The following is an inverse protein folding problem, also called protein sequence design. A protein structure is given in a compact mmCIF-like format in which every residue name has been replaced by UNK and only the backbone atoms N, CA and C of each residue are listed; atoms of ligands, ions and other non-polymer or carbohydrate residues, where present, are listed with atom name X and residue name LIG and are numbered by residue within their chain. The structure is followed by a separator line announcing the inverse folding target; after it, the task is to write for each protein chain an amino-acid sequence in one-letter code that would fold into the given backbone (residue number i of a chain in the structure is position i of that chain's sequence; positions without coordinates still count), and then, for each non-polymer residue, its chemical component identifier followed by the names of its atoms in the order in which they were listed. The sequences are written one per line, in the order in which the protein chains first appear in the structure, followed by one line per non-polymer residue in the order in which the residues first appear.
data_IF_823513226035
#
_entry.id   IF_823513226035
#
_cell.length_a   1.000
_cell.length_b   1.000
_cell.length_c   1.000
_cell.angle_alpha   90.00
_cell.angle_beta   90.00
_cell.angle_gamma   90.00
#
_symmetry.space_group_name_H-M   'P 1'
#
loop_
_entity.id
_entity.type
_entity.pdbx_description
1 polymer ?
#
# COMPACT_ATOMS: atom_id res chain seq x y z
N UNK A 1 -15.10 56.61 37.91
CA UNK A 1 -14.79 56.30 36.37
C UNK A 1 -13.81 55.18 36.11
N UNK A 2 -12.97 56.01 36.62
CA UNK A 2 -11.78 55.17 36.56
C UNK A 2 -11.44 53.47 36.54
N UNK A 3 -11.52 53.31 37.23
CA UNK A 3 -11.37 51.78 37.93
C UNK A 3 -12.11 51.22 36.83
N UNK A 4 -13.79 51.30 36.32
CA UNK A 4 -13.74 50.47 35.36
C UNK A 4 -13.32 50.07 34.00
N UNK A 5 -12.64 51.44 33.42
CA UNK A 5 -12.21 51.77 32.21
C UNK A 5 -10.62 50.95 32.40
N UNK A 6 -9.70 50.53 33.84
CA UNK A 6 -8.73 50.04 33.90
C UNK A 6 -8.96 48.39 33.53
N UNK A 7 -9.91 47.64 34.27
CA UNK A 7 -10.39 46.40 33.89
C UNK A 7 -10.90 45.99 32.88
N UNK A 8 -11.49 47.21 31.79
CA UNK A 8 -11.83 46.57 30.61
C UNK A 8 -10.67 46.35 29.68
N UNK A 9 -9.18 47.74 29.56
CA UNK A 9 -8.26 47.42 29.02
C UNK A 9 -7.48 46.25 29.54
N UNK A 10 -7.30 45.46 30.61
CA UNK A 10 -6.59 44.52 31.14
C UNK A 10 -7.54 42.56 30.47
N UNK A 11 -8.93 43.38 30.15
CA UNK A 11 -9.79 42.19 29.94
C UNK A 11 -10.04 42.26 27.72
N UNK A 12 -9.65 43.27 27.67
CA UNK A 12 -9.93 43.02 26.14
C UNK A 12 -8.63 42.11 25.58
N UNK A 13 -7.13 42.04 25.81
CA UNK A 13 -6.31 41.03 25.48
C UNK A 13 -6.50 39.66 25.51
N UNK A 14 -7.28 39.09 26.87
CA UNK A 14 -7.20 37.83 26.74
C UNK A 14 -8.70 37.80 25.86
N UNK A 15 -9.86 38.39 25.71
CA UNK A 15 -11.12 38.17 25.19
C UNK A 15 -10.59 38.23 24.16
N UNK A 16 -9.68 39.00 23.12
CA UNK A 16 -9.17 39.08 22.02
C UNK A 16 -8.49 37.64 21.52
N UNK A 17 -7.99 37.29 22.17
CA UNK A 17 -7.08 36.20 21.74
C UNK A 17 -7.52 34.59 22.37
N UNK A 18 -8.48 35.10 23.17
CA UNK A 18 -9.78 33.77 22.90
C UNK A 18 -11.00 34.00 21.39
N UNK A 19 -11.16 34.86 21.49
CA UNK A 19 -11.81 35.48 19.67
C UNK A 19 -11.36 34.82 18.70
N UNK A 20 -9.90 35.27 18.52
CA UNK A 20 -8.91 34.97 17.62
C UNK A 20 -8.72 33.23 18.05
N UNK A 21 -8.83 32.73 18.28
CA UNK A 21 -8.59 31.02 18.60
C UNK A 21 -9.71 30.53 18.06
N UNK A 22 -10.80 30.64 18.02
CA UNK A 22 -11.74 30.13 18.03
C UNK A 22 -12.31 30.42 16.42
N UNK A 23 -12.16 31.77 16.40
CA UNK A 23 -12.24 31.83 14.57
C UNK A 23 -11.28 31.27 13.74
N UNK A 24 -9.74 31.19 14.41
CA UNK A 24 -8.92 30.27 13.96
C UNK A 24 -9.30 28.84 13.70
N UNK A 25 -9.22 28.11 14.85
CA UNK A 25 -10.08 26.69 14.92
C UNK A 25 -10.74 26.54 13.89
N UNK A 26 -12.03 27.24 13.50
CA UNK A 26 -12.98 26.91 12.34
C UNK A 26 -12.30 26.67 11.26
N UNK A 27 -11.58 28.12 10.54
CA UNK A 27 -10.92 28.20 9.50
C UNK A 27 -9.34 26.54 9.34
N UNK A 28 -8.69 26.66 10.34
CA UNK A 28 -7.74 25.25 10.17
C UNK A 28 -8.23 24.42 10.46
N UNK A 29 -9.61 23.80 10.56
CA UNK A 29 -9.88 22.87 10.52
C UNK A 29 -10.32 22.21 8.95
N UNK A 30 -11.20 23.25 8.40
CA UNK A 30 -12.04 22.81 7.28
C UNK A 30 -10.67 23.05 6.22
N UNK A 31 -9.38 23.89 6.32
CA UNK A 31 -8.43 23.70 5.65
C UNK A 31 -7.83 22.27 5.64
N UNK A 32 -7.50 21.59 6.84
CA UNK A 32 -6.75 20.29 7.28
C UNK A 32 -7.94 19.51 6.72
N UNK A 33 -8.68 19.77 6.57
CA UNK A 33 -9.98 18.70 5.61
C UNK A 33 -9.43 18.65 4.34
N UNK A 34 -9.23 19.91 3.53
CA UNK A 34 -8.94 20.10 2.42
C UNK A 34 -7.64 19.56 1.83
N UNK A 35 -6.57 19.44 2.56
CA UNK A 35 -5.57 19.15 2.92
C UNK A 35 -5.63 17.81 2.57
N UNK A 36 -6.03 17.19 3.80
CA UNK A 36 -6.21 15.62 3.90
C UNK A 36 -7.06 15.10 2.71
N UNK A 37 -8.16 15.54 1.81
CA UNK A 37 -8.67 15.23 0.64
C UNK A 37 -8.12 15.08 -0.55
N UNK A 38 -7.14 15.98 -0.28
CA UNK A 38 -6.25 16.20 -1.66
C UNK A 38 -5.15 15.24 -1.62
N UNK A 39 -4.55 15.12 -0.63
CA UNK A 39 -3.38 14.07 -0.22
C UNK A 39 -4.14 12.78 -0.36
N UNK A 40 -5.24 12.44 0.38
CA UNK A 40 -6.30 10.88 -0.10
C UNK A 40 -6.39 10.67 -1.47
N UNK A 41 -6.60 11.63 -2.36
CA UNK A 41 -7.24 11.04 -3.70
C UNK A 41 -5.40 11.26 -4.94
N UNK A 42 -5.02 12.43 -4.01
CA UNK A 42 -3.79 12.35 -4.77
C UNK A 42 -2.83 10.29 -4.66
N UNK A 43 -2.95 10.56 -3.63
CA UNK A 43 -1.95 8.72 -2.93
C UNK A 43 -2.67 7.67 -3.54
N UNK A 44 -4.46 7.93 -3.70
CA UNK A 44 -5.17 6.87 -4.10
C UNK A 44 -4.81 6.60 -6.03
N UNK A 45 -4.50 8.14 -6.66
CA UNK A 45 -3.68 8.19 -8.06
C UNK A 45 -2.88 7.04 -8.06
N UNK A 46 -1.88 7.60 -7.39
CA UNK A 46 -0.26 7.31 -7.44
C UNK A 46 -0.66 5.52 -7.47
N UNK A 47 -1.12 4.95 -6.19
CA UNK A 47 -0.87 3.63 -6.30
C UNK A 47 -1.65 2.94 -7.18
N UNK A 48 -2.84 3.41 -7.52
CA UNK A 48 -3.50 2.57 -8.71
C UNK A 48 -3.53 2.73 -10.38
N UNK A 49 -2.25 4.15 -10.40
CA UNK A 49 -1.46 4.05 -11.31
C UNK A 49 -0.32 3.48 -11.49
N UNK A 50 0.60 2.95 -10.50
CA UNK A 50 1.57 2.04 -10.24
C UNK A 50 0.94 0.44 -10.65
N UNK A 51 0.05 0.35 -9.86
CA UNK A 51 -0.55 -0.89 -10.35
C UNK A 51 -0.78 -1.83 -11.70
N UNK A 52 -1.81 -0.36 -12.11
CA UNK A 52 -2.52 -0.47 -13.89
C UNK A 52 -0.69 -0.77 -14.57
N UNK A 53 0.03 0.45 -14.06
CA UNK A 53 1.90 0.22 -15.20
C UNK A 53 2.11 -1.02 -14.86
N UNK A 54 1.90 -2.11 -14.11
CA UNK A 54 2.97 -3.19 -13.33
C UNK A 54 2.05 -3.83 -14.60
N UNK A 55 0.95 -3.83 -14.23
CA UNK A 55 -0.41 -5.19 -15.28
C UNK A 55 0.22 -4.53 -16.43
N UNK A 56 0.08 -3.56 -16.97
CA UNK A 56 -0.07 -3.48 -18.58
C UNK A 56 1.38 -4.11 -19.42
N UNK A 57 2.72 -3.80 -18.07
CA UNK A 57 3.97 -4.48 -18.40
C UNK A 57 4.15 -5.70 -18.66
N UNK A 58 3.19 -6.05 -17.96
CA UNK A 58 3.10 -7.62 -18.07
C UNK A 58 2.28 -8.57 -19.26
N UNK A 59 1.04 -7.18 -19.55
CA UNK A 59 0.51 -8.03 -21.18
C UNK A 59 1.41 -7.89 -22.52
N UNK A 60 2.65 -7.36 -21.95
CA UNK A 60 3.74 -7.11 -23.22
C UNK A 60 4.54 -7.93 -23.15
N UNK A 61 4.70 -9.15 -22.05
CA UNK A 61 5.69 -10.03 -21.70
C UNK A 61 5.15 -11.40 -21.15
N UNK A 62 4.97 -11.96 -22.38
CA UNK A 62 3.82 -13.43 -21.82
C UNK A 62 3.73 -13.85 -20.64
N UNK A 63 2.58 -13.75 -20.44
CA UNK A 63 2.22 -14.63 -19.07
C UNK A 63 0.95 -14.54 -19.04
N UNK A 64 0.26 -15.61 -19.72
CA UNK A 64 -1.06 -15.19 -20.30
C UNK A 64 -1.89 -16.96 -19.27
N UNK A 65 -1.64 -16.96 -18.35
CA UNK A 65 -3.01 -17.72 -17.27
C UNK A 65 -3.63 -16.48 -17.13
N UNK A 66 -5.01 -17.46 -17.44
CA UNK A 66 -6.55 -16.34 -17.18
C UNK A 66 -6.74 -16.85 -15.87
N UNK A 67 -6.42 -16.30 -14.81
CA UNK A 67 -6.82 -16.82 -13.59
C UNK A 67 -7.84 -15.57 -12.94
N UNK A 68 -9.41 -16.56 -13.01
CA UNK A 68 -10.26 -15.53 -12.81
C UNK A 68 -10.41 -15.95 -10.95
N UNK A 69 -10.25 -14.94 -10.48
CA UNK A 69 -10.06 -15.07 -8.90
C UNK A 69 -11.76 -14.32 -8.27
N UNK A 70 -12.40 -14.87 -7.34
CA UNK A 70 -13.82 -14.48 -6.35
C UNK A 70 -13.46 -13.40 -5.81
N UNK A 71 -14.24 -12.39 -5.73
CA UNK A 71 -13.90 -10.81 -5.70
C UNK A 71 -14.40 -10.47 -4.32
N UNK A 72 -14.83 -11.34 -3.28
CA UNK A 72 -15.76 -10.96 -2.03
C UNK A 72 -14.73 -9.79 -1.22
N UNK A 73 -13.25 -10.35 -1.31
CA UNK A 73 -12.34 -9.72 0.02
C UNK A 73 -11.76 -8.40 -0.67
N UNK A 74 -11.62 -8.29 -2.06
CA UNK A 74 -10.99 -7.08 -2.98
C UNK A 74 -12.17 -5.95 -2.85
N UNK A 75 -13.61 -5.97 -2.48
CA UNK A 75 -14.80 -5.65 -2.74
C UNK A 75 -15.15 -4.84 -1.02
N UNK A 76 -14.51 -5.92 -0.06
CA UNK A 76 -15.25 -5.99 1.22
C UNK A 76 -13.69 -5.20 1.87
N UNK A 77 -12.26 -5.71 1.85
CA UNK A 77 -10.97 -4.90 2.21
C UNK A 77 -10.49 -4.73 1.47
N UNK A 78 -10.37 -3.76 0.42
CA UNK A 78 -9.18 -3.89 -0.99
C UNK A 78 -7.57 -3.56 -0.48
N UNK A 79 -7.41 -3.22 0.83
CA UNK A 79 -5.84 -3.48 1.56
C UNK A 79 -5.49 -4.76 2.12
N UNK A 80 -6.80 -5.17 2.83
CA UNK A 80 -6.67 -6.56 3.00
C UNK A 80 -6.43 -7.77 2.11
N UNK A 81 -7.37 -7.44 1.28
CA UNK A 81 -7.20 -8.42 -0.13
C UNK A 81 -5.10 -8.10 -0.88
N UNK A 82 -4.80 -6.91 -1.14
CA UNK A 82 -3.24 -6.90 -1.48
C UNK A 82 -2.73 -7.51 -0.31
N UNK A 83 -2.57 -6.87 1.47
CA UNK A 83 -1.62 -7.98 2.10
C UNK A 83 -1.78 -9.09 2.10
N UNK A 84 -3.12 -10.29 2.12
CA UNK A 84 -3.56 -11.51 1.83
C UNK A 84 -3.02 -11.92 0.83
N UNK A 85 -2.96 -11.20 -0.88
CA UNK A 85 -2.05 -11.88 -1.92
C UNK A 85 -1.03 -11.82 -1.71
N UNK A 86 -0.15 -10.93 -0.59
CA UNK A 86 1.33 -10.69 -0.78
C UNK A 86 1.61 -12.21 0.26
N UNK A 87 1.36 -12.02 0.86
CA UNK A 87 1.53 -13.40 1.92
C UNK A 87 1.66 -15.25 1.17
N UNK A 88 0.74 -15.07 0.09
CA UNK A 88 -0.09 -16.00 -0.58
C UNK A 88 1.38 -15.98 -1.69
N UNK A 89 2.52 -15.36 -1.83
CA UNK A 89 3.41 -15.01 -2.95
C UNK A 89 4.58 -15.36 -1.57
N UNK A 90 4.77 -14.70 -0.75
CA UNK A 90 5.85 -15.21 0.48
C UNK A 90 5.43 -16.46 0.77
N UNK A 91 4.83 -17.41 0.70
CA UNK A 91 4.97 -18.67 0.89
C UNK A 91 4.71 -19.45 -0.97
N UNK A 92 4.77 -18.94 -1.55
CA UNK A 92 5.18 -19.58 -2.72
C UNK A 92 6.20 -19.31 -2.37
N UNK A 93 7.03 -18.13 -2.86
CA UNK A 93 8.61 -18.13 -2.53
C UNK A 93 9.36 -19.19 -1.69
N UNK A 94 8.73 -19.14 -0.23
CA UNK A 94 9.18 -19.93 0.80
C UNK A 94 9.66 -21.65 0.13
N UNK A 95 8.31 -22.14 -0.81
CA UNK A 95 7.92 -23.49 -0.93
C UNK A 95 8.88 -23.63 -2.23
N UNK A 96 9.12 -22.46 -2.82
CA UNK A 96 10.82 -22.52 -3.90
C UNK A 96 11.83 -22.99 -3.68
N UNK A 97 12.33 -22.07 -2.66
CA UNK A 97 13.45 -21.84 -1.57
C UNK A 97 13.71 -23.25 -1.05
N UNK A 98 12.50 -23.89 -0.62
CA UNK A 98 12.48 -25.01 -0.25
C UNK A 98 12.75 -26.80 -1.28
N UNK A 99 12.41 -25.98 -1.97
CA UNK A 99 12.69 -27.03 -3.28
C UNK A 99 14.21 -26.89 -4.06
N UNK A 100 14.52 -25.78 -3.66
CA UNK A 100 15.92 -25.67 -4.14
C UNK A 100 17.06 -25.60 -3.32
N UNK A 101 16.72 -25.72 -1.77
CA UNK A 101 17.79 -26.30 -0.98
C UNK A 101 18.30 -24.72 -0.35
N UNK A 102 17.58 -23.71 -0.63
CA UNK A 102 17.90 -22.64 -0.22
C UNK A 102 17.71 -22.76 1.24
N UNK A 103 18.52 -22.56 1.90
CA UNK A 103 18.19 -22.66 3.88
C UNK A 103 18.22 -21.21 3.77
N UNK A 104 16.70 -20.95 3.95
CA UNK A 104 16.11 -19.45 5.12
C UNK A 104 16.71 -19.92 5.86
N UNK A 105 17.92 -19.14 6.48
CA UNK A 105 17.93 -19.86 8.17
C UNK A 105 17.22 -20.23 9.34
N UNK A 106 16.95 -20.99 9.67
CA UNK A 106 16.42 -21.73 10.47
C UNK A 106 16.05 -20.66 11.89
N UNK A 107 17.08 -19.96 12.32
CA UNK A 107 17.22 -19.39 13.35
C UNK A 107 16.43 -18.07 13.28
N UNK A 108 15.90 -17.55 11.96
CA UNK A 108 15.28 -16.26 11.56
C UNK A 108 13.82 -16.87 10.40
N UNK A 109 13.21 -17.05 10.55
CA UNK A 109 11.71 -17.42 9.73
C UNK A 109 11.44 -15.94 9.16
N UNK A 110 11.33 -14.89 10.11
CA UNK A 110 10.99 -13.79 9.51
C UNK A 110 11.38 -12.71 8.62
N UNK A 111 12.99 -12.72 9.31
CA UNK A 111 13.30 -11.89 8.54
C UNK A 111 14.22 -12.13 7.30
N UNK A 112 13.49 -13.12 6.67
CA UNK A 112 14.06 -13.52 5.84
C UNK A 112 12.95 -13.08 4.08
N UNK A 113 11.90 -12.88 4.10
CA UNK A 113 11.39 -12.69 3.29
C UNK A 113 12.33 -11.91 1.89
N UNK A 114 12.53 -10.97 2.61
CA UNK A 114 13.92 -10.18 1.34
C UNK A 114 15.34 -10.87 1.14
N UNK A 115 15.27 -12.08 2.03
CA UNK A 115 16.78 -12.72 2.03
C UNK A 115 16.14 -13.94 0.91
N UNK A 116 15.05 -14.78 0.88
CA UNK A 116 14.61 -15.82 0.56
C UNK A 116 13.95 -15.14 -1.31
N UNK A 117 13.81 -14.21 -1.53
CA UNK A 117 13.59 -13.25 -2.52
C UNK A 117 14.69 -12.89 -3.18
N UNK A 118 15.75 -12.40 -2.73
CA UNK A 118 17.63 -12.57 -3.52
C UNK A 118 18.19 -13.81 -3.44
N UNK A 119 17.68 -14.87 -3.37
CA UNK A 119 18.02 -16.28 -3.72
C UNK A 119 17.46 -16.68 -4.74
N UNK A 120 16.64 -15.81 -5.39
CA UNK A 120 15.28 -16.83 -6.62
C UNK A 120 16.82 -16.33 -7.96
N UNK A 121 17.33 -17.25 -8.66
CA UNK A 121 17.92 -17.25 -9.56
C UNK A 121 16.99 -16.81 -10.76
N UNK A 122 17.67 -15.82 -11.72
CA UNK A 122 17.52 -15.37 -13.32
C UNK A 122 16.78 -16.91 -14.06
N UNK A 123 17.58 -17.62 -14.19
CA UNK A 123 17.27 -18.44 -14.87
C UNK A 123 16.67 -19.73 -14.45
N UNK A 124 15.80 -19.66 -13.46
CA UNK A 124 15.00 -20.62 -13.38
C UNK A 124 13.52 -20.12 -13.64
N UNK A 125 12.78 -18.78 -13.16
CA UNK A 125 11.61 -18.61 -13.32
C UNK A 125 12.05 -17.06 -14.49
N UNK A 126 12.47 -16.64 -15.12
CA UNK A 126 12.44 -15.81 -16.36
C UNK A 126 12.61 -14.32 -15.65
N UNK A 127 13.25 -13.36 -16.22
CA UNK A 127 13.03 -12.10 -16.04
C UNK A 127 11.86 -11.57 -15.82
N UNK A 128 11.21 -11.49 -16.45
CA UNK A 128 9.34 -11.20 -16.61
C UNK A 128 8.60 -11.28 -14.61
N UNK A 129 9.34 -12.44 -14.44
CA UNK A 129 8.84 -13.04 -13.21
C UNK A 129 9.32 -12.53 -12.09
N UNK A 130 10.45 -12.19 -12.17
CA UNK A 130 11.56 -11.97 -11.06
C UNK A 130 10.92 -10.11 -11.39
N UNK A 131 11.22 -9.52 -11.93
CA UNK A 131 10.35 -8.13 -12.22
C UNK A 131 9.05 -7.70 -11.64
N UNK A 132 8.12 -8.95 -11.75
CA UNK A 132 6.50 -8.71 -11.25
C UNK A 132 6.55 -8.76 -9.78
N UNK A 133 7.75 -9.58 -9.41
CA UNK A 133 7.36 -10.28 -7.80
C UNK A 133 8.45 -9.10 -7.33
N UNK A 134 9.08 -8.30 -7.59
CA UNK A 134 9.99 -7.06 -7.45
C UNK A 134 8.77 -5.64 -7.35
N UNK A 135 8.09 -5.90 -8.23
CA UNK A 135 7.00 -4.68 -8.35
C UNK A 135 5.93 -4.81 -7.31
N UNK A 136 5.16 -6.08 -6.89
CA UNK A 136 4.56 -6.69 -5.91
C UNK A 136 4.69 -6.24 -4.46
N UNK A 137 6.01 -6.69 -4.50
CA UNK A 137 6.79 -6.09 -3.04
C UNK A 137 6.40 -4.50 -2.84
N UNK A 138 7.06 -4.00 -3.93
CA UNK A 138 7.17 -2.36 -3.60
C UNK A 138 5.40 -1.59 -3.70
N UNK A 139 4.64 -2.47 -4.43
CA UNK A 139 3.24 -1.88 -4.24
C UNK A 139 2.28 -2.45 -2.83
N UNK A 140 2.94 -3.80 -2.48
CA UNK A 140 2.74 -4.06 -1.06
C UNK A 140 3.38 -3.17 -0.23
N UNK A 141 4.44 -2.61 0.25
CA UNK A 141 5.06 -1.62 0.62
C UNK A 141 4.34 -0.56 0.73
N UNK A 142 4.02 0.04 -0.26
CA UNK A 142 3.09 1.01 -0.09
C UNK A 142 1.34 0.80 0.11
N UNK A 143 1.01 -0.36 0.21
CA UNK A 143 -0.14 -0.57 0.70
C UNK A 143 -0.51 -0.60 1.87
N UNK A 144 0.49 -1.25 2.72
CA UNK A 144 0.70 -0.85 4.26
C UNK A 144 0.57 0.37 4.92
N UNK A 145 1.19 1.26 3.90
CA UNK A 145 0.74 2.69 4.81
C UNK A 145 -0.25 3.33 3.93
N UNK A 146 -0.73 2.80 3.32
CA UNK A 146 -2.61 3.02 2.70
C UNK A 146 -3.60 2.53 3.62
N UNK A 147 -4.64 3.67 3.70
CA UNK A 147 -5.45 3.28 4.05
C UNK A 147 -6.84 2.15 3.10
N UNK A 148 -7.93 1.84 3.62
CA UNK A 148 -8.72 0.88 2.63
C UNK A 148 -9.42 1.99 1.98
N UNK A 149 -9.51 3.41 1.89
CA UNK A 149 -10.31 4.36 1.18
C UNK A 149 -9.20 4.67 -0.28
N UNK A 150 -7.75 4.39 0.27
CA UNK A 150 -7.26 4.88 -1.02
C UNK A 150 -6.48 4.00 -2.19
N UNK A 151 -7.22 2.48 -1.82
CA UNK A 151 -7.00 1.76 -2.66
C UNK A 151 -8.41 0.98 -3.22
N UNK A 152 -8.24 1.33 -4.74
CA UNK A 152 -9.63 0.80 -5.43
C UNK A 152 -9.47 -0.59 -5.23
N UNK A 153 -10.93 -1.21 -5.26
CA UNK A 153 -11.05 -2.90 -5.03
C UNK A 153 -10.38 -3.03 -6.84
N UNK A 154 -10.49 -2.34 -7.91
CA UNK A 154 -10.49 -2.77 -8.96
C UNK A 154 -8.91 -2.62 -8.69
N UNK A 155 -7.59 -1.99 -8.65
CA UNK A 155 -6.42 -2.46 -8.46
C UNK A 155 -6.17 -3.00 -7.26
N UNK A 156 -6.44 -3.74 -6.53
CA UNK A 156 -7.02 -4.98 -5.62
C UNK A 156 -6.55 -5.95 -5.86
N UNK A 157 -7.49 -5.97 -6.88
CA UNK A 157 -8.10 -7.83 -7.79
C UNK A 157 -6.79 -7.59 -8.98
N UNK A 158 -6.46 -6.38 -9.53
CA UNK A 158 -5.54 -6.67 -10.11
C UNK A 158 -3.85 -6.30 -9.96
N UNK A 159 -3.77 -6.36 -8.85
CA UNK A 159 -2.78 -7.30 -7.91
C UNK A 159 -3.07 -8.56 -7.29
N UNK A 160 -3.86 -8.67 -7.27
CA UNK A 160 -3.89 -10.26 -6.83
C UNK A 160 -3.75 -11.36 -8.34
N UNK A 161 -4.34 -10.41 -9.20
CA UNK A 161 -3.87 -11.52 -10.61
C UNK A 161 -2.36 -11.38 -11.11
N UNK A 162 -1.87 -10.49 -10.70
CA UNK A 162 -0.58 -10.50 -10.86
C UNK A 162 0.45 -11.53 -9.45
N UNK A 163 0.05 -11.53 -8.52
CA UNK A 163 0.34 -12.19 -7.43
C UNK A 163 0.51 -13.90 -8.10
N UNK A 164 -1.12 -13.81 -8.18
CA UNK A 164 -1.41 -15.92 -9.10
C UNK A 164 -0.49 -16.04 -9.64
N UNK A 165 -0.09 -14.98 -10.87
CA UNK A 165 0.74 -15.08 -12.14
C UNK A 165 2.31 -15.25 -11.84
N UNK A 166 2.49 -14.59 -10.74
CA UNK A 166 3.88 -15.01 -10.02
C UNK A 166 4.05 -16.49 -8.95
N UNK A 167 3.01 -16.53 -8.45
CA UNK A 167 2.79 -17.81 -7.45
C UNK A 167 2.87 -18.97 -8.63
N UNK A 168 2.14 -19.24 -9.49
CA UNK A 168 1.84 -20.07 -10.84
C UNK A 168 3.39 -20.50 -11.16
N UNK A 169 4.13 -19.53 -11.70
CA UNK A 169 5.58 -19.30 -12.22
C UNK A 169 6.33 -19.84 -11.54
N UNK A 170 6.43 -19.61 -10.18
CA UNK A 170 6.82 -19.93 -8.52
C UNK A 170 6.68 -21.83 -8.41
N UNK A 171 5.91 -22.21 -8.89
CA UNK A 171 5.63 -23.50 -8.59
C UNK A 171 5.59 -24.61 -10.01
N UNK A 172 5.38 -23.88 -11.27
CA UNK A 172 6.19 -24.71 -12.25
C UNK A 172 7.76 -24.76 -12.43
N UNK A 173 8.57 -23.68 -12.01
CA UNK A 173 10.32 -24.14 -11.94
C UNK A 173 10.39 -24.66 -10.51
#
# INVERSE_FOLDING_TARGET
MEAIASIIDSLVWPVCIVIIVLVLKSEISHLAKKVSRISHKETQIDFNAAVKNASFSLETEELNTKITVSDELSDLSPRGSVIESWLRVEDAVRGYNLRHGIDASKEKPFRSSLAAMNSIHYDSIGKGTLQMLESLRRLRNEAVHLSDANISAVSAKEYRVMADKVISALEMA
#
